data_IF_343850916331
#
_entry.id   IF_343850916331
#
_cell.length_a   1.000
_cell.length_b   1.000
_cell.length_c   1.000
_cell.angle_alpha   90.00
_cell.angle_beta   90.00
_cell.angle_gamma   90.00
#
_symmetry.space_group_name_H-M   'P 1'
#
loop_
_entity.id
_entity.type
_entity.pdbx_description
1 polymer ?
#
# COMPACT_ATOMS: atom_id res chain seq x y z
N UNK A 1 -12.78 8.63 -14.27
CA UNK A 1 -13.32 8.19 -12.75
C UNK A 1 -11.97 7.31 -12.23
N UNK A 2 -11.88 6.66 -11.06
CA UNK A 2 -10.95 5.73 -10.38
C UNK A 2 -11.87 4.95 -10.33
N UNK A 3 -11.09 3.46 -10.53
CA UNK A 3 -11.10 2.12 -9.88
C UNK A 3 -11.16 1.58 -8.46
N UNK A 4 -12.33 1.09 -8.64
CA UNK A 4 -11.91 0.60 -6.67
C UNK A 4 -11.96 -0.87 -6.77
N UNK A 5 -10.55 -1.47 -6.23
CA UNK A 5 -10.74 -3.24 -5.80
C UNK A 5 -10.76 -2.94 -3.95
N UNK A 6 -12.45 -3.57 -3.85
CA UNK A 6 -12.66 -3.92 -2.24
C UNK A 6 -12.89 -5.24 -2.18
N UNK A 7 -12.55 -5.96 -0.93
CA UNK A 7 -13.13 -7.34 -0.54
C UNK A 7 -14.76 -7.21 -0.44
N UNK A 8 -15.01 -8.19 -0.29
CA UNK A 8 -16.81 -8.42 -0.60
C UNK A 8 -16.54 -8.57 1.38
N UNK A 9 -17.30 -8.02 1.71
CA UNK A 9 -17.86 -7.93 3.40
C UNK A 9 -18.52 -9.14 3.42
N UNK A 10 -18.62 -9.77 5.03
CA UNK A 10 -19.27 -11.11 4.98
C UNK A 10 -21.00 -10.33 5.57
N UNK A 11 -21.63 -10.92 4.85
CA UNK A 11 -23.27 -10.93 5.65
C UNK A 11 -23.42 -10.99 6.67
N UNK A 12 -24.63 -10.23 7.32
CA UNK A 12 -24.90 -10.24 8.92
C UNK A 12 -25.63 -11.47 8.75
N UNK A 13 -24.92 -12.90 9.48
CA UNK A 13 -25.51 -14.14 9.94
C UNK A 13 -25.41 -14.93 9.17
N UNK A 14 -24.67 -14.50 7.69
CA UNK A 14 -24.45 -15.58 7.13
C UNK A 14 -22.95 -15.96 6.56
N UNK A 15 -22.36 -17.01 5.77
CA UNK A 15 -21.26 -17.65 5.49
C UNK A 15 -20.78 -16.29 4.14
N UNK A 16 -19.28 -16.24 3.74
CA UNK A 16 -19.44 -15.56 2.39
C UNK A 16 -18.99 -16.93 1.29
N UNK A 17 -19.55 -16.57 0.17
CA UNK A 17 -19.50 -17.54 -0.51
C UNK A 17 -18.30 -18.28 -1.05
N UNK A 18 -18.29 -19.33 -1.77
CA UNK A 18 -16.52 -19.96 -2.11
C UNK A 18 -16.31 -18.75 -3.03
N UNK A 19 -16.67 -18.52 -4.04
CA UNK A 19 -16.53 -17.63 -4.69
C UNK A 19 -16.19 -16.03 -4.42
N UNK A 20 -17.00 -15.79 -3.57
CA UNK A 20 -16.36 -14.16 -2.67
C UNK A 20 -15.11 -14.57 -2.29
N UNK A 21 -15.35 -15.71 -1.40
CA UNK A 21 -13.63 -16.24 -0.74
C UNK A 21 -12.65 -16.31 -1.71
N UNK A 22 -12.39 -16.78 -2.80
CA UNK A 22 -11.61 -16.89 -3.76
C UNK A 22 -11.36 -15.21 -4.15
N UNK A 23 -12.30 -14.82 -4.63
CA UNK A 23 -12.20 -13.16 -4.76
C UNK A 23 -11.00 -12.11 -4.14
N UNK A 24 -11.88 -12.53 -2.47
CA UNK A 24 -10.91 -12.03 -1.46
C UNK A 24 -9.66 -12.20 -1.42
N UNK A 25 -9.09 -13.67 -1.56
CA UNK A 25 -7.62 -14.15 -1.69
C UNK A 25 -7.12 -13.59 -2.59
N UNK A 26 -7.48 -13.49 -3.92
CA UNK A 26 -6.81 -12.68 -4.85
C UNK A 26 -6.84 -11.09 -4.60
N UNK A 27 -7.59 -10.28 -4.20
CA UNK A 27 -7.39 -8.52 -3.72
C UNK A 27 -6.55 -8.57 -2.10
N UNK A 28 -6.96 -9.90 -1.02
CA UNK A 28 -5.62 -9.79 -0.33
C UNK A 28 -4.35 -10.41 -0.73
N UNK A 29 -3.83 -11.04 -1.41
CA UNK A 29 -2.40 -11.20 -1.92
C UNK A 29 -1.56 -9.94 -2.53
N UNK A 30 -2.48 -8.75 -3.44
CA UNK A 30 -2.38 -8.27 -3.77
C UNK A 30 -2.20 -7.08 -2.89
N UNK A 31 -3.18 -6.62 -1.64
CA UNK A 31 -2.70 -5.79 -0.58
C UNK A 31 -1.80 -5.73 0.19
N UNK A 32 -1.20 -7.36 0.70
CA UNK A 32 -0.08 -7.55 1.52
C UNK A 32 1.17 -7.21 0.65
N UNK A 33 1.48 -6.89 -0.85
CA UNK A 33 2.68 -6.41 -1.07
C UNK A 33 2.48 -5.01 -1.52
N UNK A 34 1.11 -4.19 -1.38
CA UNK A 34 0.70 -2.57 -1.03
C UNK A 34 1.37 -2.42 0.35
N UNK A 35 1.26 -3.13 0.84
CA UNK A 35 1.31 -3.02 2.83
C UNK A 35 2.55 -2.84 2.65
N UNK A 36 3.02 -3.69 2.43
CA UNK A 36 4.80 -3.64 2.45
C UNK A 36 5.41 -2.92 2.01
N UNK A 37 4.87 -2.11 0.32
CA UNK A 37 5.37 -0.87 -0.01
C UNK A 37 5.18 -0.27 1.06
N UNK A 38 4.17 0.74 1.26
CA UNK A 38 3.97 1.65 2.26
C UNK A 38 4.69 1.39 3.55
N UNK A 39 4.65 -0.01 3.90
CA UNK A 39 5.76 -0.12 5.67
C UNK A 39 6.94 0.35 5.01
N UNK A 40 7.23 -0.42 4.19
CA UNK A 40 8.57 -0.13 3.70
C UNK A 40 8.90 1.42 3.66
N UNK A 41 8.37 2.24 2.85
CA UNK A 41 8.60 3.77 2.39
C UNK A 41 8.43 4.86 3.94
N UNK A 42 7.47 4.36 4.79
CA UNK A 42 7.67 4.68 6.44
C UNK A 42 8.91 4.04 7.07
N UNK A 43 9.95 3.79 6.99
CA UNK A 43 11.05 3.73 7.21
C UNK A 43 11.58 5.09 7.34
N UNK A 44 11.24 6.03 6.31
CA UNK A 44 11.50 7.34 5.77
C UNK A 44 10.64 8.41 7.07
N UNK A 45 11.04 8.47 7.52
CA UNK A 45 10.21 9.07 9.30
C UNK A 45 9.51 10.90 8.65
N UNK A 46 9.85 11.32 7.54
CA UNK A 46 9.50 12.29 7.23
C UNK A 46 7.90 12.45 6.28
N UNK A 47 8.03 10.90 6.08
CA UNK A 47 6.35 10.13 5.39
C UNK A 47 5.76 10.08 6.55
N UNK A 48 5.89 9.54 7.66
CA UNK A 48 4.86 9.09 9.07
C UNK A 48 4.64 9.97 9.54
N UNK A 49 5.51 10.83 10.17
CA UNK A 49 5.34 11.72 11.11
C UNK A 49 4.71 13.18 10.51
N UNK A 50 3.92 13.89 11.64
CA UNK A 50 3.04 14.82 10.73
C UNK A 50 3.70 15.98 10.28
N UNK A 51 3.48 16.22 9.16
CA UNK A 51 4.02 17.32 8.71
C UNK A 51 4.11 19.55 9.26
N UNK A 52 4.13 20.11 10.00
CA UNK A 52 3.63 20.67 10.77
C UNK A 52 4.24 22.43 9.99
N UNK A 53 4.97 22.09 8.18
CA UNK A 53 5.67 23.08 7.68
C UNK A 53 4.27 23.68 6.84
N UNK A 54 4.11 24.76 6.90
CA UNK A 54 2.78 26.01 6.38
C UNK A 54 3.29 26.30 4.68
N UNK A 55 4.09 26.13 4.31
CA UNK A 55 4.63 25.87 3.13
C UNK A 55 3.71 24.93 1.85
N UNK A 56 3.28 26.05 1.16
CA UNK A 56 2.44 25.11 -0.14
C UNK A 56 3.43 23.99 -0.90
N UNK A 57 3.32 22.84 -1.24
CA UNK A 57 3.53 22.14 -2.21
C UNK A 57 4.77 21.24 -1.49
N UNK A 58 5.46 21.45 -0.25
CA UNK A 58 6.23 20.94 0.62
C UNK A 58 6.34 19.47 0.61
N UNK A 59 4.82 19.09 1.00
CA UNK A 59 4.82 17.61 1.09
C UNK A 59 4.53 16.90 -0.03
N UNK A 60 3.99 17.36 -0.96
CA UNK A 60 4.40 16.67 -3.01
C UNK A 60 5.68 16.64 -3.20
N UNK A 61 6.66 17.27 -2.64
CA UNK A 61 7.88 17.63 -2.70
C UNK A 61 9.13 16.20 -2.24
N UNK A 62 8.44 16.23 -0.88
CA UNK A 62 8.93 15.01 -0.03
C UNK A 62 8.41 14.10 -0.80
N UNK A 63 7.30 13.96 -0.90
CA UNK A 63 6.55 12.50 -1.32
C UNK A 63 7.28 11.73 -2.41
N UNK A 64 6.98 12.74 -3.05
CA UNK A 64 7.83 12.24 -4.47
C UNK A 64 9.84 11.91 -4.67
N UNK A 65 10.32 12.81 -4.03
CA UNK A 65 11.86 12.74 -3.49
C UNK A 65 11.81 11.61 -2.64
N UNK A 66 11.11 10.84 -2.12
CA UNK A 66 11.02 10.05 -1.12
C UNK A 66 10.27 8.38 -1.92
N UNK A 67 9.53 8.63 -2.33
CA UNK A 67 9.13 7.62 -3.74
C UNK A 67 10.46 7.10 -4.25
N UNK A 68 11.48 8.31 -4.73
CA UNK A 68 12.56 7.83 -6.07
C UNK A 68 13.34 7.14 -5.28
N UNK A 69 14.01 7.53 -4.08
CA UNK A 69 14.89 6.77 -2.92
C UNK A 69 14.16 5.74 -2.75
N UNK A 70 13.06 5.21 -2.62
CA UNK A 70 11.94 4.10 -1.87
C UNK A 70 12.63 2.82 -3.41
N UNK A 71 12.08 3.72 -4.81
CA UNK A 71 12.05 2.68 -5.99
C UNK A 71 13.57 2.35 -6.04
N UNK A 72 14.87 2.99 -5.65
CA UNK A 72 16.25 2.78 -6.07
C UNK A 72 16.41 2.03 -5.08
N UNK A 73 16.04 2.03 -3.58
CA UNK A 73 16.22 1.00 -2.63
C UNK A 73 15.83 -0.35 -2.85
N UNK A 74 14.73 -0.51 -3.83
CA UNK A 74 13.87 -1.90 -4.13
C UNK A 74 14.94 -2.42 -5.25
N UNK A 75 15.03 -1.88 -6.07
CA UNK A 75 16.04 -2.07 -7.40
C UNK A 75 17.19 -2.31 -6.78
N UNK A 76 18.14 -2.04 -5.90
CA UNK A 76 18.87 -2.89 -5.75
C UNK A 76 18.91 -3.76 -4.90
N UNK A 77 18.10 -3.94 -3.71
CA UNK A 77 17.85 -5.20 -2.92
C UNK A 77 16.37 -5.09 -3.04
N UNK A 78 16.24 -6.31 -4.13
CA UNK A 78 14.57 -6.70 -4.17
C UNK A 78 13.77 -7.53 -3.52
N UNK A 79 12.27 -7.30 -3.16
CA UNK A 79 11.74 -8.01 -2.25
C UNK A 79 11.68 -9.36 -3.20
N UNK A 80 12.36 -10.69 -2.21
CA UNK A 80 11.87 -12.12 -2.45
C UNK A 80 10.50 -12.67 -2.17
N UNK A 81 9.18 -11.93 -3.06
CA UNK A 81 8.30 -12.73 -2.75
C UNK A 81 8.80 -14.50 -3.36
N UNK A 82 8.21 -15.46 -2.62
CA UNK A 82 8.14 -16.99 -3.04
C UNK A 82 6.76 -17.14 -3.61
N UNK A 83 6.93 -17.42 -4.77
CA UNK A 83 5.18 -18.03 -5.05
C UNK A 83 4.91 -19.51 -4.66
#
# INVERSE_FOLDING_TARGET
GVEIIQPVKKPKGKELSRQDKEYNKKVSAIRVRIEHAIGSAKVMRILKDECRLRANNFVENIFSTCMALHNLRIKINPWNYHN
#
